data_IF_063687888163
#
_entry.id   IF_063687888163
#
_cell.length_a   1.000
_cell.length_b   1.000
_cell.length_c   1.000
_cell.angle_alpha   90.00
_cell.angle_beta   90.00
_cell.angle_gamma   90.00
#
_symmetry.space_group_name_H-M   'P 1'
#
loop_
_entity.id
_entity.type
_entity.pdbx_description
1 polymer ?
#
# COMPACT_ATOMS: atom_id res chain seq x y z
N UNK A 1 20.68 -25.54 6.72
CA UNK A 1 20.48 -24.47 7.69
C UNK A 1 19.77 -23.27 7.34
N UNK A 2 20.34 -22.39 6.21
CA UNK A 2 19.62 -21.32 5.68
C UNK A 2 18.23 -21.15 5.17
N UNK A 3 17.76 -22.11 4.85
CA UNK A 3 16.24 -22.12 4.21
C UNK A 3 15.65 -22.05 5.68
N UNK A 4 16.01 -22.48 6.32
CA UNK A 4 14.37 -22.44 8.00
C UNK A 4 15.34 -20.91 8.65
N UNK A 5 16.13 -19.88 8.67
CA UNK A 5 16.62 -19.05 8.62
C UNK A 5 15.48 -18.07 7.46
N UNK A 6 15.32 -18.62 6.66
CA UNK A 6 14.68 -17.51 5.20
C UNK A 6 13.18 -17.57 5.78
N UNK A 7 12.78 -19.43 6.27
CA UNK A 7 11.46 -19.35 6.27
C UNK A 7 10.64 -18.61 7.24
N UNK A 8 11.96 -18.11 8.50
CA UNK A 8 11.25 -17.98 9.96
C UNK A 8 11.48 -16.22 9.32
N UNK A 9 12.06 -15.05 9.01
CA UNK A 9 12.03 -14.43 8.48
C UNK A 9 10.44 -13.79 7.68
N UNK A 10 10.30 -14.63 6.54
CA UNK A 10 9.19 -14.34 6.17
C UNK A 10 8.03 -14.76 6.97
N UNK A 11 7.37 -15.63 8.09
CA UNK A 11 6.42 -15.78 8.69
C UNK A 11 6.72 -14.39 10.03
N UNK A 12 7.61 -13.80 10.18
CA UNK A 12 8.07 -12.96 10.89
C UNK A 12 7.29 -11.26 10.55
N UNK A 13 7.79 -11.37 9.65
CA UNK A 13 7.61 -10.37 8.23
C UNK A 13 5.54 -10.46 7.86
N UNK A 14 4.82 -11.45 8.30
CA UNK A 14 3.83 -11.63 7.95
C UNK A 14 3.01 -11.31 8.62
N UNK A 15 3.54 -11.90 9.93
CA UNK A 15 2.94 -11.75 11.60
C UNK A 15 3.22 -9.77 11.65
N UNK A 16 3.87 -9.39 10.71
CA UNK A 16 4.10 -7.79 11.56
C UNK A 16 3.00 -6.98 10.86
N UNK A 17 2.02 -7.42 9.63
CA UNK A 17 1.13 -6.52 8.52
C UNK A 17 -0.27 -7.53 9.62
N UNK A 18 -0.05 -7.89 10.62
CA UNK A 18 -1.14 -8.45 11.07
C UNK A 18 -1.29 -7.17 12.91
N UNK A 19 -0.18 -7.38 13.18
CA UNK A 19 0.21 -6.88 14.49
C UNK A 19 0.57 -4.96 14.63
N UNK A 20 0.84 -4.72 13.12
CA UNK A 20 0.85 -3.39 13.16
C UNK A 20 -0.54 -2.93 13.50
N UNK A 21 -1.29 -1.94 14.60
CA UNK A 21 -2.47 -1.44 14.41
C UNK A 21 -2.14 -0.50 13.34
N UNK A 22 -3.75 -0.68 13.03
CA UNK A 22 -4.59 0.45 11.54
C UNK A 22 -4.06 1.89 12.57
N UNK A 23 -3.19 2.76 11.91
CA UNK A 23 -2.94 4.08 12.49
C UNK A 23 -3.83 4.44 12.64
N UNK A 24 -4.68 5.18 13.19
CA UNK A 24 -6.18 6.26 13.08
C UNK A 24 -5.42 7.55 13.49
N UNK A 25 -4.35 7.85 13.75
CA UNK A 25 -3.98 9.40 14.17
C UNK A 25 -3.09 9.03 13.09
N UNK A 26 -2.92 10.51 12.35
CA UNK A 26 -1.58 10.76 11.50
C UNK A 26 -0.37 10.87 12.23
N UNK A 27 0.46 10.34 11.96
CA UNK A 27 2.13 10.61 12.26
C UNK A 27 2.95 10.40 10.92
N UNK A 28 2.84 11.02 9.70
CA UNK A 28 3.25 11.37 8.75
C UNK A 28 4.23 12.19 9.01
N UNK A 29 4.32 13.04 9.44
CA UNK A 29 5.10 14.11 9.68
C UNK A 29 6.43 13.50 10.94
N UNK A 30 6.22 12.70 11.64
CA UNK A 30 7.21 12.26 12.19
C UNK A 30 7.94 10.90 11.90
N UNK A 31 6.95 9.80 11.19
CA UNK A 31 7.59 9.18 11.28
C UNK A 31 7.60 8.61 8.99
N UNK A 32 7.17 9.35 8.76
CA UNK A 32 6.78 9.35 7.04
C UNK A 32 6.16 8.52 6.57
N UNK A 33 5.30 7.72 7.77
CA UNK A 33 4.55 6.69 7.55
C UNK A 33 3.60 6.96 6.99
N UNK A 34 2.44 6.33 6.19
CA UNK A 34 0.84 7.03 6.03
C UNK A 34 -0.05 5.87 6.42
N UNK A 35 -1.22 5.96 7.12
CA UNK A 35 -2.33 5.24 7.01
C UNK A 35 -3.07 4.74 5.96
N UNK A 36 -4.16 3.51 5.89
CA UNK A 36 -4.84 3.21 4.68
C UNK A 36 -5.51 5.01 4.48
N UNK A 37 -6.10 5.22 5.16
CA UNK A 37 -6.86 6.48 4.84
C UNK A 37 -6.45 7.57 4.16
N UNK A 38 -5.53 8.17 4.40
CA UNK A 38 -3.80 8.80 4.13
C UNK A 38 -3.88 8.52 3.08
N UNK A 39 -3.47 7.62 3.00
CA UNK A 39 -2.98 6.55 1.34
C UNK A 39 -3.88 6.95 0.25
N UNK A 40 -5.19 6.54 0.54
CA UNK A 40 -6.47 7.00 -0.26
C UNK A 40 -6.63 8.65 -0.72
N UNK A 41 -6.30 9.35 0.17
CA UNK A 41 -6.35 10.44 0.67
C UNK A 41 -4.94 11.73 -0.85
N UNK A 42 -4.45 10.99 -0.27
CA UNK A 42 -3.04 11.52 -1.27
C UNK A 42 -2.93 10.67 -2.77
N UNK A 43 -3.84 9.80 -2.68
CA UNK A 43 -3.97 9.11 -4.16
C UNK A 43 -4.99 9.42 -5.29
N UNK A 44 -6.14 10.15 -3.76
CA UNK A 44 -7.04 10.87 -4.44
C UNK A 44 -6.64 12.45 -5.21
N UNK A 45 -6.07 12.89 -4.17
CA UNK A 45 -4.99 14.36 -4.66
C UNK A 45 -4.02 13.98 -5.86
N UNK A 46 -3.21 12.79 -6.05
CA UNK A 46 -2.31 12.49 -7.27
C UNK A 46 -3.02 12.29 -8.27
N UNK A 47 -4.07 11.85 -8.73
CA UNK A 47 -4.97 11.49 -9.57
C UNK A 47 -5.64 13.28 -10.28
N UNK A 48 -5.78 13.65 -9.70
CA UNK A 48 -6.43 15.22 -9.51
C UNK A 48 -5.73 15.89 -9.84
N UNK A 49 -4.56 16.46 -9.23
CA UNK A 49 -3.45 16.43 -10.14
C UNK A 49 -2.43 16.31 -11.18
N UNK A 50 -2.26 14.88 -11.40
CA UNK A 50 -1.67 14.73 -12.60
C UNK A 50 -2.72 13.40 -13.14
N UNK A 51 -3.49 13.84 -14.22
CA UNK A 51 -4.12 12.68 -14.39
C UNK A 51 -3.50 11.70 -15.13
N UNK A 52 -2.29 11.35 -15.28
CA UNK A 52 -1.40 9.78 -16.17
C UNK A 52 -2.24 9.06 -14.84
N UNK A 53 -2.08 9.43 -13.58
CA UNK A 53 -2.11 8.59 -12.66
C UNK A 53 -3.33 7.80 -12.38
N UNK A 54 -3.93 6.83 -12.00
CA UNK A 54 -5.11 6.27 -12.46
C UNK A 54 -5.34 5.24 -10.78
N UNK A 55 -6.43 4.96 -10.10
CA UNK A 55 -6.80 3.85 -9.61
C UNK A 55 -7.20 2.25 -10.30
N UNK A 56 -6.51 1.45 -9.32
CA UNK A 56 -6.85 -0.07 -10.03
C UNK A 56 -7.71 -0.64 -9.23
N UNK A 57 -8.07 -1.77 -9.41
CA UNK A 57 -9.07 -2.77 -8.75
C UNK A 57 -7.34 -3.91 -8.58
N UNK A 58 -7.62 -5.00 -7.92
CA UNK A 58 -7.24 -6.03 -7.60
C UNK A 58 -8.31 -7.13 -7.78
N UNK A 59 -7.96 -8.00 -7.77
CA UNK A 59 -8.47 -9.48 -8.00
C UNK A 59 -9.02 -9.80 -6.29
N UNK A 60 -10.65 -10.12 -6.08
CA UNK A 60 -10.63 -10.08 -4.98
C UNK A 60 -9.77 -11.00 -4.01
N UNK A 61 -9.33 -12.17 -4.04
CA UNK A 61 -8.29 -13.19 -3.40
C UNK A 61 -7.03 -12.58 -3.39
N UNK A 62 -6.71 -11.22 -3.56
CA UNK A 62 -5.57 -10.29 -3.90
C UNK A 62 -5.47 -9.28 -3.22
N UNK A 63 -7.10 -8.53 -3.11
CA UNK A 63 -7.32 -7.79 -2.60
C UNK A 63 -7.14 -7.15 -1.25
N UNK A 64 -7.17 -6.30 -0.73
CA UNK A 64 -6.22 -6.01 0.95
C UNK A 64 -8.19 -5.23 1.25
N UNK A 65 -8.36 -5.97 2.50
CA UNK A 65 -9.51 -6.01 3.62
C UNK A 65 -9.58 -3.93 3.31
N UNK A 66 -8.48 -3.72 4.01
CA UNK A 66 -8.81 -2.29 4.70
C UNK A 66 -8.27 -1.52 4.09
N UNK A 67 -8.67 -1.48 2.31
CA UNK A 67 -8.56 -0.71 0.97
C UNK A 67 -10.00 -0.63 0.79
N UNK A 68 -10.51 0.28 -0.09
CA UNK A 68 -11.42 0.32 -0.56
C UNK A 68 -11.07 -0.74 -2.59
N UNK A 69 -12.06 -1.22 -2.35
CA UNK A 69 -11.82 -2.43 -3.69
C UNK A 69 -11.59 -2.00 -4.95
N UNK A 70 -11.88 -0.69 -5.24
CA UNK A 70 -11.82 0.14 -6.08
C UNK A 70 -10.62 1.21 -6.04
N UNK A 71 -9.80 1.37 -5.04
CA UNK A 71 -8.99 1.89 -4.65
C UNK A 71 -7.58 1.08 -3.83
N UNK A 72 -7.32 -0.02 -4.81
CA UNK A 72 -6.02 -0.67 -3.93
C UNK A 72 -4.68 -0.31 -4.15
N UNK A 73 -4.74 -0.07 -5.51
CA UNK A 73 -3.23 0.59 -6.32
C UNK A 73 -3.19 1.39 -7.12
N UNK A 74 -2.12 2.30 -7.14
CA UNK A 74 -2.07 3.28 -8.30
C UNK A 74 -1.30 2.87 -9.43
N UNK A 75 -1.44 3.66 -10.76
CA UNK A 75 -1.12 3.28 -11.89
C UNK A 75 -1.01 4.37 -12.49
N UNK A 76 0.26 4.22 -13.66
CA UNK A 76 0.51 5.32 -14.43
C UNK A 76 1.20 4.17 -15.64
N UNK A 77 0.93 4.58 -17.13
CA UNK A 77 1.25 3.70 -18.20
C UNK A 77 1.62 3.93 -18.73
N UNK A 78 2.89 3.72 -20.19
CA UNK A 78 3.80 4.36 -20.89
C UNK A 78 4.22 5.77 -20.75
N UNK A 79 4.69 5.24 -19.27
CA UNK A 79 5.81 6.63 -19.46
C UNK A 79 7.24 6.26 -19.80
N UNK A 80 7.20 7.26 -20.75
CA UNK A 80 9.18 7.01 -21.86
C UNK A 80 10.29 7.30 -20.92
N UNK A 81 11.03 6.05 -21.41
CA UNK A 81 12.33 5.80 -21.03
C UNK A 81 13.13 5.88 -21.93
N UNK A 82 13.88 7.05 -21.85
CA UNK A 82 15.04 7.76 -23.31
C UNK A 82 16.28 7.23 -22.86
#
# INVERSE_FOLDING_TARGET
>A
MESIVNSVKSIALDVGQYLTPVLRESKFKETGVLNPEEFVIAGDYLIHHCPTWSWGQLDPLKAKPYLPINKQFLITRNVPCF
#
